data_IF_115575114849
#
_entry.id   IF_115575114849
#
_cell.length_a   1.000
_cell.length_b   1.000
_cell.length_c   1.000
_cell.angle_alpha   90.00
_cell.angle_beta   90.00
_cell.angle_gamma   90.00
#
_symmetry.space_group_name_H-M   'P 1'
#
loop_
_entity.id
_entity.type
_entity.pdbx_description
1 polymer ?
#
# COMPACT_ATOMS: atom_id res chain seq x y z
N UNK A 1 1.44 -14.53 -13.35
CA UNK A 1 0.47 -13.52 -13.38
C UNK A 1 -0.49 -13.12 -12.99
N UNK A 2 -1.16 -12.60 -12.50
CA UNK A 2 -2.51 -12.17 -11.71
C UNK A 2 -3.53 -12.23 -12.86
N UNK A 3 -4.25 -13.39 -12.33
CA UNK A 3 -5.53 -12.88 -13.49
C UNK A 3 -6.90 -12.28 -13.01
N UNK A 4 -7.43 -11.13 -13.88
CA UNK A 4 -8.70 -10.12 -13.49
C UNK A 4 -9.53 -10.87 -14.16
N UNK A 5 -11.22 -10.74 -13.43
CA UNK A 5 -12.38 -11.26 -14.35
C UNK A 5 -13.49 -10.33 -13.25
N UNK A 6 -14.58 -10.33 -13.83
CA UNK A 6 -15.59 -10.19 -13.16
C UNK A 6 -16.86 -11.43 -13.13
N UNK A 7 -17.52 -11.66 -12.21
CA UNK A 7 -18.66 -12.82 -12.23
C UNK A 7 -19.52 -12.51 -13.53
N UNK A 8 -19.62 -11.28 -14.22
CA UNK A 8 -20.23 -11.57 -15.47
C UNK A 8 -19.78 -12.33 -16.90
N UNK A 9 -18.34 -12.55 -16.85
CA UNK A 9 -17.18 -13.27 -17.29
C UNK A 9 -17.34 -14.70 -17.02
N UNK A 10 -17.55 -15.90 -17.84
CA UNK A 10 -16.88 -17.15 -18.47
C UNK A 10 -15.41 -17.15 -17.59
N UNK A 11 -15.77 -17.11 -16.12
CA UNK A 11 -14.49 -17.31 -15.25
C UNK A 11 -13.96 -19.00 -14.75
N UNK A 12 -15.15 -19.91 -14.38
CA UNK A 12 -15.23 -20.98 -14.08
C UNK A 12 -13.60 -21.36 -14.41
N UNK A 13 -13.64 -21.88 -15.79
CA UNK A 13 -12.31 -22.56 -16.13
C UNK A 13 -11.12 -22.05 -15.68
N UNK A 14 -11.22 -20.58 -15.88
CA UNK A 14 -9.95 -19.99 -15.63
C UNK A 14 -9.57 -19.83 -13.96
N UNK A 15 -10.83 -19.89 -13.23
CA UNK A 15 -10.61 -20.16 -11.62
C UNK A 15 -10.37 -21.46 -11.42
N UNK A 16 -10.42 -22.81 -12.07
CA UNK A 16 -10.00 -24.11 -11.54
C UNK A 16 -8.52 -23.80 -12.02
N UNK A 17 -8.02 -23.46 -13.32
CA UNK A 17 -6.66 -23.02 -13.50
C UNK A 17 -5.55 -22.63 -12.86
N UNK A 18 -6.06 -21.64 -12.70
CA UNK A 18 -5.73 -20.75 -11.23
C UNK A 18 -5.71 -21.22 -9.75
N UNK A 19 -6.41 -21.99 -9.42
CA UNK A 19 -6.75 -22.70 -8.34
C UNK A 19 -5.41 -23.91 -8.07
N UNK A 20 -5.47 -24.67 -9.28
CA UNK A 20 -4.81 -25.64 -9.72
C UNK A 20 -3.09 -25.51 -9.72
N UNK A 21 -2.78 -24.56 -10.14
CA UNK A 21 -1.47 -23.92 -10.67
C UNK A 21 -0.64 -22.90 -9.81
N UNK A 22 -1.75 -22.64 -8.39
CA UNK A 22 -1.12 -21.72 -7.42
C UNK A 22 -1.37 -20.22 -8.11
N UNK A 23 -2.20 -19.57 -8.82
CA UNK A 23 -1.78 -18.50 -9.48
C UNK A 23 -2.66 -17.44 -8.56
N UNK A 24 -2.35 -16.14 -8.47
CA UNK A 24 -3.24 -14.98 -8.14
C UNK A 24 -4.27 -14.80 -8.66
N UNK A 25 -5.13 -14.42 -8.26
CA UNK A 25 -6.67 -14.42 -8.98
C UNK A 25 -7.84 -13.26 -8.27
N UNK A 26 -8.06 -12.64 -9.24
CA UNK A 26 -8.81 -10.94 -8.67
C UNK A 26 -10.49 -11.11 -9.43
N UNK A 27 -11.05 -11.32 -8.79
CA UNK A 27 -12.24 -10.29 -8.91
C UNK A 27 -12.60 -8.88 -8.99
N UNK A 28 -13.36 -8.08 -9.68
CA UNK A 28 -13.47 -7.07 -9.78
C UNK A 28 -14.61 -6.59 -10.39
N UNK A 29 -15.38 -4.79 -9.47
CA UNK A 29 -16.13 -4.44 -9.63
C UNK A 29 -17.28 -5.67 -8.93
N UNK A 30 -17.18 -6.30 -8.06
CA UNK A 30 -18.59 -6.92 -7.51
C UNK A 30 -19.32 -6.06 -7.01
N UNK A 31 -20.57 -6.39 -7.05
CA UNK A 31 -21.57 -5.79 -6.46
C UNK A 31 -22.30 -6.38 -5.28
N UNK A 32 -22.86 -6.36 -4.73
CA UNK A 32 -23.52 -6.80 -3.37
C UNK A 32 -23.92 -8.60 -3.01
N UNK A 33 -24.41 -8.94 -4.32
CA UNK A 33 -24.43 -10.39 -4.27
C UNK A 33 -23.13 -11.03 -5.33
N UNK A 34 -22.69 -12.25 -4.35
CA UNK A 34 -21.45 -13.04 -5.09
C UNK A 34 -21.69 -14.27 -5.14
N UNK A 35 -21.52 -14.70 -6.48
CA UNK A 35 -21.26 -15.64 -7.36
C UNK A 35 -21.65 -17.35 -6.27
N UNK A 36 -22.18 -18.01 -5.95
CA UNK A 36 -22.44 -19.19 -5.33
C UNK A 36 -21.39 -20.66 -5.72
N UNK A 37 -20.99 -20.06 -7.17
CA UNK A 37 -19.85 -21.02 -7.56
C UNK A 37 -18.63 -20.66 -6.61
N UNK A 38 -18.46 -19.53 -6.39
CA UNK A 38 -17.12 -19.68 -5.20
C UNK A 38 -17.25 -19.66 -3.86
N UNK A 39 -17.87 -20.62 -3.32
CA UNK A 39 -18.28 -20.63 -2.48
C UNK A 39 -17.64 -21.15 -1.92
N UNK A 40 -17.42 -22.94 -2.40
CA UNK A 40 -16.37 -24.17 -2.16
C UNK A 40 -15.25 -23.03 -1.91
N UNK A 41 -14.65 -21.94 -2.42
CA UNK A 41 -13.51 -21.52 -2.24
C UNK A 41 -12.92 -20.33 -0.72
N UNK A 42 -14.26 -19.84 -0.81
CA UNK A 42 -14.68 -18.94 -0.06
C UNK A 42 -14.44 -19.18 2.08
N UNK A 43 -15.50 -20.72 1.55
CA UNK A 43 -15.62 -21.16 2.94
C UNK A 43 -14.64 -22.87 3.11
N UNK A 44 -13.41 -22.41 2.41
CA UNK A 44 -12.31 -23.55 2.28
C UNK A 44 -13.32 -25.22 2.65
N UNK A 45 -13.81 -25.93 1.71
CA UNK A 45 -14.62 -27.34 1.80
C UNK A 45 -13.55 -27.99 1.34
N UNK A 46 -12.37 -28.06 2.09
CA UNK A 46 -11.31 -29.47 1.10
C UNK A 46 -11.86 -30.29 2.00
N UNK A 47 -10.99 -31.57 0.54
CA UNK A 47 -11.33 -33.11 1.20
C UNK A 47 -10.21 -33.49 0.92
N UNK A 48 -9.69 -34.51 1.72
CA UNK A 48 -8.50 -35.01 1.28
C UNK A 48 -8.83 -36.16 0.88
N UNK A 49 -8.20 -36.70 -0.56
CA UNK A 49 -8.47 -37.47 -1.54
C UNK A 49 -6.96 -38.00 -1.68
N UNK A 50 -6.32 -39.33 -1.36
CA UNK A 50 -5.35 -40.08 -1.90
C UNK A 50 -4.25 -38.97 -1.16
N UNK A 51 -4.12 -38.07 -0.09
CA UNK A 51 -3.40 -37.10 0.84
C UNK A 51 -3.12 -36.04 0.02
N UNK A 52 -3.88 -35.82 -1.03
CA UNK A 52 -3.85 -34.44 -1.61
C UNK A 52 -4.99 -33.59 -1.48
N UNK A 53 -5.01 -32.50 -1.27
CA UNK A 53 -5.67 -31.44 -1.02
C UNK A 53 -6.57 -31.02 -2.04
N UNK A 54 -7.90 -31.44 -2.06
CA UNK A 54 -8.88 -31.07 -3.25
C UNK A 54 -9.81 -30.38 -2.83
N UNK A 55 -10.32 -29.04 -3.85
CA UNK A 55 -11.61 -28.96 -3.71
C UNK A 55 -13.04 -29.10 -4.89
N UNK A 56 -13.95 -28.93 -4.88
CA UNK A 56 -14.69 -29.08 -5.82
C UNK A 56 -15.73 -27.89 -6.50
N UNK A 57 -15.50 -27.27 -7.63
CA UNK A 57 -15.90 -26.13 -8.01
C UNK A 57 -17.05 -26.85 -9.06
N UNK A 58 -18.24 -26.59 -8.75
CA UNK A 58 -18.84 -27.23 -9.81
C UNK A 58 -19.45 -28.47 -9.89
N UNK A 59 -19.01 -29.26 -11.10
CA UNK A 59 -19.27 -30.34 -11.22
C UNK A 59 -16.98 -30.87 -11.23
N UNK A 60 -16.57 -30.47 -11.17
CA UNK A 60 -14.82 -30.55 -11.40
C UNK A 60 -14.24 -31.27 -10.05
N UNK A 61 -13.39 -31.87 -9.48
CA UNK A 61 -12.88 -31.83 -8.59
C UNK A 61 -11.17 -31.31 -8.77
N UNK A 62 -10.64 -30.22 -8.12
CA UNK A 62 -9.49 -29.78 -8.30
C UNK A 62 -8.59 -30.09 -7.22
N UNK A 63 -7.73 -30.49 -7.65
CA UNK A 63 -6.23 -29.87 -6.86
C UNK A 63 -5.99 -28.50 -5.96
N UNK A 64 -6.26 -28.36 -4.95
CA UNK A 64 -5.89 -27.40 -4.61
C UNK A 64 -4.11 -26.81 -4.21
N UNK A 65 -4.02 -25.66 -4.84
CA UNK A 65 -2.60 -25.55 -4.42
C UNK A 65 -2.62 -23.88 -3.49
N UNK A 66 -1.31 -24.52 -1.92
CA UNK A 66 -1.48 -23.93 -1.31
C UNK A 66 -1.09 -21.68 -1.72
N UNK A 67 -0.50 -21.89 -2.36
CA UNK A 67 0.02 -20.62 -2.91
C UNK A 67 -0.92 -19.93 -3.63
N UNK A 68 -2.69 -20.66 -4.23
CA UNK A 68 -3.73 -19.56 -4.51
C UNK A 68 -4.16 -19.00 -3.55
N UNK A 69 -4.32 -17.52 -4.21
CA UNK A 69 -4.79 -16.25 -3.67
C UNK A 69 -5.79 -15.78 -4.25
N UNK A 70 -7.30 -15.66 -3.25
CA UNK A 70 -8.26 -15.38 -4.28
C UNK A 70 -8.45 -13.69 -3.67
N UNK A 71 -8.62 -12.88 -4.50
CA UNK A 71 -9.04 -11.16 -4.02
C UNK A 71 -10.27 -10.61 -4.52
N UNK A 72 -10.78 -9.78 -4.05
CA UNK A 72 -12.25 -9.30 -4.55
C UNK A 72 -12.37 -8.08 -4.22
N UNK A 73 -12.70 -7.09 -5.15
CA UNK A 73 -13.31 -5.92 -5.00
C UNK A 73 -14.19 -4.99 -5.78
N UNK A 74 -14.50 -3.90 -4.93
CA UNK A 74 -15.73 -3.37 -4.93
C UNK A 74 -15.55 -2.16 -5.12
N UNK A 75 -16.95 -1.28 -5.57
CA UNK A 75 -16.64 0.33 -5.96
C UNK A 75 -17.70 1.17 -5.14
N UNK A 76 -18.69 -0.14 -4.53
CA UNK A 76 -19.73 0.37 -3.21
C UNK A 76 -18.60 0.96 -2.50
N UNK A 77 -19.69 2.26 -1.90
CA UNK A 77 -18.67 2.68 -0.50
C UNK A 77 -19.08 2.10 0.70
N UNK A 78 -20.11 1.65 0.54
CA UNK A 78 -20.77 0.60 1.97
C UNK A 78 -21.82 -0.40 1.43
N UNK A 79 -21.12 -1.58 0.74
CA UNK A 79 -21.86 -2.48 0.34
C UNK A 79 -22.72 -3.14 1.80
N UNK A 80 -23.82 -3.59 1.40
CA UNK A 80 -24.86 -4.39 2.47
C UNK A 80 -24.35 -5.87 2.42
N UNK A 81 -23.24 -6.53 2.56
CA UNK A 81 -22.89 -8.11 2.59
C UNK A 81 -23.64 -8.11 3.56
N UNK A 82 -24.46 -9.70 3.16
CA UNK A 82 -24.58 -10.45 4.11
C UNK A 82 -24.21 -11.03 5.13
N UNK A 83 -24.84 -10.99 6.48
CA UNK A 83 -24.03 -11.95 7.70
C UNK A 83 -22.64 -13.47 7.25
N UNK A 84 -23.64 -13.37 6.27
CA UNK A 84 -22.75 -14.90 5.74
C UNK A 84 -21.65 -14.57 4.78
N UNK A 85 -21.78 -13.84 4.02
CA UNK A 85 -20.61 -13.04 3.50
C UNK A 85 -19.41 -12.74 4.27
N UNK A 86 -19.95 -12.14 4.98
CA UNK A 86 -18.69 -11.33 6.03
C UNK A 86 -18.14 -12.29 6.69
N UNK A 87 -18.54 -13.40 7.30
CA UNK A 87 -18.15 -14.64 7.65
C UNK A 87 -17.45 -15.37 6.45
N UNK A 88 -17.35 -15.21 5.72
CA UNK A 88 -16.61 -16.21 4.64
C UNK A 88 -15.46 -15.71 4.29
N UNK A 89 -15.15 -14.08 4.04
CA UNK A 89 -14.35 -12.73 3.58
C UNK A 89 -13.86 -12.17 4.25
N UNK A 90 -12.23 -11.56 4.51
CA UNK A 90 -11.49 -11.30 5.36
C UNK A 90 -11.95 -9.69 4.40
N UNK A 91 -12.99 -8.95 5.13
CA UNK A 91 -12.98 -7.43 4.73
C UNK A 91 -12.22 -6.14 4.71
N UNK A 92 -11.51 -5.80 3.65
CA UNK A 92 -10.15 -4.68 3.71
C UNK A 92 -11.21 -3.59 3.47
N UNK A 93 -11.05 -2.49 4.27
CA UNK A 93 -11.68 -0.99 3.72
C UNK A 93 -10.58 -0.15 3.22
N UNK A 94 -10.89 -0.08 1.76
CA UNK A 94 -10.09 1.20 1.20
C UNK A 94 -10.57 2.27 1.17
N UNK A 95 -11.31 3.06 2.04
CA UNK A 95 -11.99 4.34 1.42
C UNK A 95 -10.78 5.12 2.27
N UNK A 96 -10.87 6.12 1.35
CA UNK A 96 -10.07 7.51 1.57
C UNK A 96 -10.18 8.54 2.99
N UNK A 97 -9.69 8.60 3.75
CA UNK A 97 -9.60 8.94 5.09
C UNK A 97 -9.91 10.14 4.96
N UNK A 98 -9.72 11.54 5.89
CA UNK A 98 -9.55 13.04 5.94
C UNK A 98 -8.09 13.24 5.82
N UNK A 99 -7.78 12.21 7.03
CA UNK A 99 -6.24 12.01 7.38
C UNK A 99 -5.02 11.96 6.95
N UNK A 100 -5.65 10.55 5.75
CA UNK A 100 -4.86 9.81 4.64
C UNK A 100 -4.88 10.75 3.73
N UNK A 101 -5.76 11.71 3.13
CA UNK A 101 -5.89 12.14 2.02
C UNK A 101 -5.18 13.56 2.36
N UNK A 102 -5.34 14.34 3.35
CA UNK A 102 -4.34 15.46 4.52
C UNK A 102 -2.61 14.64 4.19
N UNK A 103 -2.54 13.46 4.01
CA UNK A 103 -1.17 13.26 3.72
C UNK A 103 -0.69 13.39 2.49
N UNK A 104 -1.47 12.54 1.68
CA UNK A 104 -1.41 12.17 0.10
C UNK A 104 -1.35 13.96 -0.06
N UNK A 105 -2.29 14.87 0.09
CA UNK A 105 -2.29 16.48 -0.62
C UNK A 105 -0.53 17.41 0.46
N UNK A 106 -0.36 16.87 1.29
CA UNK A 106 1.09 17.14 2.02
C UNK A 106 1.80 16.76 0.86
N UNK A 107 2.14 15.30 0.34
CA UNK A 107 3.50 15.32 -0.79
C UNK A 107 3.24 16.13 -1.57
N UNK A 108 2.23 16.36 -2.33
CA UNK A 108 2.00 17.56 -3.24
C UNK A 108 2.08 18.71 -3.08
N UNK A 109 2.08 19.60 -1.96
CA UNK A 109 2.32 21.09 -1.73
C UNK A 109 3.75 20.83 -1.19
N UNK A 110 4.00 19.86 -0.74
CA UNK A 110 5.76 19.45 -0.28
C UNK A 110 6.75 19.99 -1.72
N UNK A 111 6.45 18.80 -2.50
CA UNK A 111 6.99 18.79 -3.99
C UNK A 111 6.60 19.41 -4.87
N UNK A 112 5.57 20.39 -4.57
CA UNK A 112 5.51 21.67 -5.57
C UNK A 112 6.38 22.92 -4.69
N UNK A 113 5.93 23.04 -3.61
CA UNK A 113 6.66 24.20 -3.10
C UNK A 113 8.52 24.27 -2.57
N UNK A 114 9.02 22.85 -2.36
CA UNK A 114 10.24 22.28 -1.63
C UNK A 114 10.55 21.42 -2.16
N UNK A 115 11.02 20.83 -3.59
CA UNK A 115 11.33 19.98 -4.75
C UNK A 115 12.59 19.49 -4.12
N UNK A 116 13.01 20.14 -3.26
CA UNK A 116 14.28 20.09 -2.87
C UNK A 116 14.36 19.13 -1.84
N UNK A 117 13.87 19.40 -0.80
CA UNK A 117 13.29 18.17 0.62
C UNK A 117 12.48 17.35 0.40
N UNK A 118 11.99 17.29 -1.13
CA UNK A 118 11.25 16.28 -1.44
C UNK A 118 12.18 15.38 -1.82
N UNK A 119 13.35 15.77 -2.98
CA UNK A 119 14.32 14.89 -3.09
C UNK A 119 15.44 14.13 -2.36
N UNK A 120 15.19 14.71 -1.21
CA UNK A 120 16.04 14.71 -0.03
C UNK A 120 16.02 13.30 0.39
N UNK A 121 14.13 14.11 1.10
CA UNK A 121 13.16 12.15 1.56
C UNK A 121 13.46 11.16 0.65
N UNK A 122 13.15 11.18 -0.54
CA UNK A 122 13.22 10.34 -1.39
C UNK A 122 14.42 9.67 -1.09
N UNK A 123 16.16 10.20 -1.35
CA UNK A 123 17.23 9.48 -1.12
C UNK A 123 16.88 8.81 0.26
N UNK A 124 16.87 9.31 0.84
CA UNK A 124 16.49 8.94 2.53
C UNK A 124 16.22 7.84 2.97
N UNK A 125 14.58 7.76 2.29
CA UNK A 125 14.07 6.86 2.04
C UNK A 125 14.64 5.43 1.69
N UNK A 126 15.03 5.22 0.14
CA UNK A 126 15.81 4.93 -0.39
C UNK A 126 17.25 4.25 0.11
N UNK A 127 18.13 4.96 1.02
CA UNK A 127 19.20 4.80 1.87
C UNK A 127 18.83 3.63 3.00
N UNK A 128 17.75 4.14 3.52
CA UNK A 128 17.28 3.25 4.55
C UNK A 128 16.97 2.02 4.34
N UNK A 129 16.10 1.63 3.27
CA UNK A 129 15.97 0.51 2.23
C UNK A 129 16.76 -0.37 1.82
N UNK A 130 17.94 0.57 1.44
CA UNK A 130 19.13 -0.25 0.97
C UNK A 130 19.98 -1.05 2.42
N UNK A 131 19.87 -0.04 2.94
CA UNK A 131 20.59 -0.42 4.83
C UNK A 131 19.84 -1.28 5.43
N UNK A 132 18.41 -1.80 5.54
CA UNK A 132 17.78 -2.96 5.61
C UNK A 132 18.13 -3.93 4.89
N UNK A 133 18.45 -4.27 3.98
CA UNK A 133 18.19 -5.22 3.01
C UNK A 133 19.51 -5.54 3.57
N UNK A 134 21.01 -4.53 3.24
CA UNK A 134 22.21 -5.49 3.66
C UNK A 134 22.48 -5.95 4.92
N UNK A 135 21.59 -5.28 5.88
CA UNK A 135 21.41 -5.88 7.22
C UNK A 135 21.35 -7.59 7.47
N UNK A 136 19.39 -7.21 6.61
CA UNK A 136 19.21 -8.56 6.74
C UNK A 136 19.91 -9.69 5.82
N UNK A 137 20.86 -9.22 4.88
CA UNK A 137 21.72 -10.49 3.74
C UNK A 137 23.06 -10.74 5.03
N UNK A 138 23.28 -10.05 5.54
CA UNK A 138 23.51 -10.20 6.62
C UNK A 138 23.95 -10.94 7.69
N UNK A 139 22.85 -11.03 8.22
CA UNK A 139 21.94 -11.86 9.27
C UNK A 139 21.61 -13.30 8.89
N UNK A 140 21.39 -13.26 7.35
CA UNK A 140 21.00 -14.39 6.57
C UNK A 140 22.24 -15.02 6.36
N UNK A 141 23.55 -14.56 6.07
CA UNK A 141 24.59 -15.12 6.01
C UNK A 141 25.20 -15.07 7.28
N UNK A 142 25.04 -15.12 8.26
CA UNK A 142 25.90 -15.55 9.08
C UNK A 142 24.81 -16.69 9.84
N UNK A 143 23.74 -16.66 9.90
CA UNK A 143 22.63 -17.91 10.19
C UNK A 143 23.10 -18.82 9.46
N UNK A 144 23.15 -18.79 8.31
CA UNK A 144 23.77 -19.83 6.98
C UNK A 144 25.29 -21.04 7.51
N UNK A 145 26.15 -19.73 7.26
CA UNK A 145 27.64 -20.04 8.39
C UNK A 145 27.51 -20.87 8.95
N UNK A 146 27.31 -19.94 10.70
CA UNK A 146 26.94 -20.86 11.25
C UNK A 146 26.39 -22.56 11.67
N UNK A 147 25.32 -22.52 10.51
CA UNK A 147 24.21 -23.52 10.63
C UNK A 147 25.54 -24.82 9.60
N UNK A 148 26.10 -24.16 8.91
CA UNK A 148 27.03 -25.12 8.30
C UNK A 148 28.35 -25.32 9.10
N UNK A 149 28.60 -24.50 9.68
CA UNK A 149 29.51 -25.06 10.18
C UNK A 149 29.65 -26.64 11.12
N UNK A 150 30.78 -27.23 10.92
CA UNK A 150 30.86 -28.71 11.72
C UNK A 150 32.16 -28.41 12.55
N UNK A 151 32.20 -28.63 13.38
CA UNK A 151 33.87 -28.62 14.48
C UNK A 151 34.02 -27.26 15.13
N UNK A 152 34.88 -27.09 16.18
CA UNK A 152 35.11 -26.05 16.63
C UNK A 152 35.46 -24.65 15.60
N UNK A 153 34.31 -23.62 16.30
CA UNK A 153 34.22 -22.30 15.09
C UNK A 153 35.39 -21.67 15.50
N UNK A 154 36.10 -21.81 16.15
CA UNK A 154 37.27 -21.15 16.77
C UNK A 154 38.60 -21.83 15.54
N UNK A 155 38.49 -22.85 14.91
CA UNK A 155 39.28 -23.22 14.32
C UNK A 155 38.96 -22.60 12.61
N UNK A 156 37.66 -22.74 12.34
CA UNK A 156 37.56 -22.01 11.21
C UNK A 156 37.76 -20.43 11.04
N UNK A 157 39.23 -19.63 10.33
CA UNK A 157 39.78 -18.66 10.13
C UNK A 157 39.04 -17.88 8.88
N UNK A 158 37.96 -18.59 8.01
CA UNK A 158 37.45 -17.56 6.95
C UNK A 158 35.52 -17.36 7.76
N UNK A 159 35.68 -18.36 8.93
CA UNK A 159 34.21 -17.98 9.50
C UNK A 159 34.28 -16.67 10.28
N UNK A 160 35.35 -16.50 11.42
CA UNK A 160 36.22 -15.48 11.66
C UNK A 160 36.04 -14.36 11.25
N UNK A 161 36.72 -13.87 10.13
CA UNK A 161 36.64 -12.85 9.22
C UNK A 161 35.18 -12.96 8.59
N UNK A 162 34.45 -13.89 8.62
CA UNK A 162 33.29 -13.35 8.07
C UNK A 162 32.14 -12.68 9.60
N UNK A 163 32.38 -13.30 10.41
CA UNK A 163 32.03 -13.00 11.57
C UNK A 163 32.77 -11.31 11.67
N UNK A 164 33.69 -11.07 11.80
CA UNK A 164 34.14 -9.77 12.11
C UNK A 164 34.01 -8.63 10.93
N UNK A 165 33.75 -9.24 9.81
CA UNK A 165 33.23 -8.06 8.58
C UNK A 165 31.81 -7.73 8.47
N UNK A 166 31.27 -8.76 8.80
CA UNK A 166 29.41 -8.74 9.20
C UNK A 166 29.23 -7.71 10.74
N UNK A 167 30.27 -8.18 11.54
CA UNK A 167 30.03 -7.22 13.23
C UNK A 167 30.44 -5.77 12.46
N UNK A 168 31.11 -5.04 11.74
CA UNK A 168 31.99 -4.01 11.18
C UNK A 168 30.67 -3.52 10.65
N UNK A 169 30.08 -4.02 10.04
CA UNK A 169 29.31 -3.44 8.55
C UNK A 169 28.22 -2.97 9.20
N UNK A 170 27.49 -4.18 9.83
CA UNK A 170 26.32 -4.23 11.56
C UNK A 170 26.30 -2.60 12.34
N UNK A 171 27.34 -2.46 12.40
CA UNK A 171 27.51 -1.02 13.39
C UNK A 171 27.76 -0.12 12.76
N UNK A 172 28.34 -0.31 11.20
CA UNK A 172 28.03 1.09 10.48
C UNK A 172 27.25 1.53 9.90
N UNK A 173 25.66 0.28 9.75
CA UNK A 173 24.60 -0.10 9.27
C UNK A 173 23.36 1.08 10.46
N UNK A 174 23.93 0.26 11.78
CA UNK A 174 23.19 0.93 12.93
C UNK A 174 23.67 2.09 12.85
N UNK A 175 24.32 2.99 13.08
CA UNK A 175 24.92 4.33 12.92
C UNK A 175 24.24 5.34 12.06
N UNK A 176 24.17 4.62 10.22
CA UNK A 176 24.01 5.03 9.57
C UNK A 176 22.29 5.26 9.38
N UNK A 177 21.67 4.41 9.71
CA UNK A 177 20.22 4.40 10.39
C UNK A 177 20.32 5.29 11.60
N UNK A 178 20.29 5.27 12.44
CA UNK A 178 20.37 6.46 13.69
C UNK A 178 20.59 7.93 12.85
N UNK A 179 21.34 7.94 12.19
CA UNK A 179 21.46 9.46 11.46
C UNK A 179 20.40 9.69 10.15
N UNK A 180 19.63 8.77 9.81
CA UNK A 180 18.76 8.57 8.71
C UNK A 180 18.06 8.86 9.41
N UNK A 181 17.21 8.61 10.42
CA UNK A 181 16.22 8.74 11.58
C UNK A 181 16.08 10.26 11.87
N UNK A 182 16.83 10.57 12.26
CA UNK A 182 17.69 12.17 13.39
C UNK A 182 17.35 13.20 11.69
N UNK A 183 17.76 13.01 10.81
CA UNK A 183 17.42 13.73 9.66
C UNK A 183 16.07 13.36 8.84
N UNK A 184 15.06 12.03 9.10
CA UNK A 184 14.13 12.13 8.85
C UNK A 184 13.05 13.17 9.84
N UNK A 185 13.62 13.31 10.94
CA UNK A 185 12.48 14.12 11.82
C UNK A 185 12.51 15.24 11.78
N UNK A 186 13.69 15.95 11.12
CA UNK A 186 14.21 17.30 10.82
C UNK A 186 13.51 17.36 9.79
N UNK A 187 13.33 16.89 8.38
CA UNK A 187 12.44 16.70 7.28
C UNK A 187 11.31 17.00 7.63
N UNK A 188 10.61 15.96 8.34
CA UNK A 188 9.39 16.21 8.56
C UNK A 188 9.10 17.52 9.52
N UNK A 189 9.09 17.52 10.73
CA UNK A 189 9.37 18.58 10.93
C UNK A 189 8.92 20.15 10.04
N UNK A 190 9.83 20.23 8.91
CA UNK A 190 10.31 21.25 7.58
C UNK A 190 8.39 21.07 7.31
N UNK A 191 8.31 19.95 6.65
CA UNK A 191 7.34 19.13 6.04
C UNK A 191 5.91 19.96 7.07
N UNK A 192 6.03 20.09 8.45
CA UNK A 192 4.80 20.78 9.14
C UNK A 192 3.90 21.82 9.03
N UNK A 193 5.11 22.57 8.56
CA UNK A 193 5.10 24.06 7.98
C UNK A 193 3.43 23.68 7.05
N UNK A 194 3.46 23.00 5.93
CA UNK A 194 2.77 23.10 4.64
C UNK A 194 1.50 22.22 5.32
N UNK A 195 1.13 21.71 6.08
CA UNK A 195 0.14 20.54 6.81
C UNK A 195 -1.04 21.34 6.74
N UNK A 196 -0.56 22.33 7.02
CA UNK A 196 -2.44 23.35 7.10
C UNK A 196 -2.89 23.71 5.80
N UNK A 197 -2.11 23.81 4.46
CA UNK A 197 -2.18 24.07 3.50
C UNK A 197 -3.01 22.74 3.20
N UNK A 198 -2.26 21.49 3.18
CA UNK A 198 -3.09 20.39 2.82
C UNK A 198 -4.44 19.61 3.49
N UNK A 199 -4.52 20.12 5.06
CA UNK A 199 -5.54 19.65 5.90
C UNK A 199 -6.92 20.46 5.53
N UNK A 200 -6.50 21.79 4.58
CA UNK A 200 -7.42 22.86 4.06
C UNK A 200 -8.43 21.93 2.93
N UNK A 201 -7.21 21.71 2.01
CA UNK A 201 -7.67 20.77 0.58
C UNK A 201 -8.71 19.45 0.97
N UNK A 202 -8.08 18.55 1.94
CA UNK A 202 -8.73 17.52 2.55
C UNK A 202 -9.85 18.17 3.07
N UNK A 203 -10.01 19.07 3.66
CA UNK A 203 -11.11 19.15 4.01
C UNK A 203 -12.62 19.93 2.64
N UNK A 204 -12.28 20.39 2.01
CA UNK A 204 -12.94 20.99 0.70
C UNK A 204 -13.03 19.71 -0.21
N UNK A 205 -12.19 18.95 -0.33
CA UNK A 205 -12.56 17.16 -1.08
C UNK A 205 -13.50 16.78 -0.55
N UNK A 206 -13.74 16.42 0.95
CA UNK A 206 -14.70 15.43 1.67
C UNK A 206 -16.35 16.46 1.52
N UNK A 207 -15.68 17.90 1.96
CA UNK A 207 -17.31 19.19 1.88
C UNK A 207 -17.81 18.76 0.26
N UNK A 208 -16.83 18.44 -0.74
CA UNK A 208 -17.23 18.97 -2.54
C UNK A 208 -17.90 17.09 -2.33
N UNK A 209 -17.26 15.34 -1.52
CA UNK A 209 -18.04 14.81 -2.36
C UNK A 209 -19.25 14.42 -1.27
N UNK A 210 -19.20 15.14 -0.21
CA UNK A 210 -20.97 14.87 0.61
C UNK A 210 -22.02 15.98 -0.30
N UNK A 211 -21.42 16.91 -1.02
CA UNK A 211 -22.70 16.71 -2.47
C UNK A 211 -23.36 15.85 -2.99
N UNK A 212 -22.77 14.53 -3.10
CA UNK A 212 -23.68 13.69 -3.60
C UNK A 212 -24.82 13.29 -3.31
N UNK A 213 -24.68 13.31 -1.47
CA UNK A 213 -26.06 13.25 -1.45
C UNK A 213 -27.45 14.07 -0.91
N UNK A 214 -26.72 15.46 -2.05
CA UNK A 214 -28.40 16.20 -2.40
C UNK A 214 -28.69 15.68 -3.90
N UNK A 215 -27.47 14.97 -4.85
CA UNK A 215 -27.62 14.86 -6.05
C UNK A 215 -26.72 14.50 -6.96
N UNK A 216 -27.13 13.31 -7.45
CA UNK A 216 -26.30 11.90 -7.86
C UNK A 216 -25.09 13.07 -8.77
N UNK A 217 -25.78 13.85 -9.72
CA UNK A 217 -25.19 14.95 -10.70
C UNK A 217 -23.56 15.44 -9.90
N UNK A 218 -23.68 15.57 -8.34
CA UNK A 218 -22.60 16.34 -8.07
C UNK A 218 -20.99 15.59 -7.60
N UNK A 219 -21.01 14.01 -8.48
CA UNK A 219 -20.16 13.10 -8.14
C UNK A 219 -19.21 13.39 -8.85
N UNK A 220 -18.04 14.03 -8.11
CA UNK A 220 -16.50 14.25 -8.33
C UNK A 220 -15.43 13.15 -8.20
N UNK A 221 -14.78 13.14 -9.13
CA UNK A 221 -13.49 12.10 -9.18
C UNK A 221 -12.52 12.48 -8.05
N UNK A 222 -11.65 11.92 -7.69
CA UNK A 222 -10.38 12.67 -6.72
C UNK A 222 -9.59 12.88 -7.62
N UNK A 223 -9.43 12.37 -8.92
CA UNK A 223 -8.95 12.81 -10.16
C UNK A 223 -9.08 14.31 -10.22
N UNK A 224 -10.03 14.75 -10.73
CA UNK A 224 -10.57 15.93 -11.13
C UNK A 224 -10.17 16.91 -10.03
N UNK A 225 -10.35 16.39 -8.90
CA UNK A 225 -10.27 17.08 -7.80
C UNK A 225 -8.41 17.28 -7.39
N UNK A 226 -7.74 16.72 -7.69
CA UNK A 226 -6.14 16.58 -7.45
C UNK A 226 -5.91 17.66 -8.76
N UNK A 227 -6.28 17.75 -9.84
CA UNK A 227 -6.26 18.68 -11.22
C UNK A 227 -6.15 20.00 -10.40
N UNK A 228 -7.56 20.16 -10.19
CA UNK A 228 -7.91 21.53 -9.32
C UNK A 228 -6.58 22.39 -8.44
N UNK A 229 -6.64 21.25 -7.64
CA UNK A 229 -5.87 21.49 -6.40
C UNK A 229 -4.33 21.87 -6.84
N UNK A 230 -3.70 21.17 -7.39
CA UNK A 230 -2.69 21.35 -8.44
C UNK A 230 -2.81 22.68 -9.34
N UNK A 231 -3.62 23.03 -9.83
CA UNK A 231 -3.78 23.96 -10.66
C UNK A 231 -3.88 25.43 -9.67
N UNK A 232 -4.75 25.52 -8.47
CA UNK A 232 -4.83 26.36 -7.37
C UNK A 232 -3.42 26.71 -6.51
N UNK A 233 -2.66 25.39 -6.40
CA UNK A 233 -1.02 26.11 -6.36
C UNK A 233 0.02 26.51 -7.10
N UNK A 234 -0.31 26.54 -8.27
CA UNK A 234 0.39 27.06 -9.32
C UNK A 234 0.01 28.89 -9.86
N UNK A 235 -1.10 28.89 -9.49
CA UNK A 235 -2.06 30.07 -9.66
C UNK A 235 -1.82 31.09 -8.42
N UNK A 236 -1.90 30.61 -6.86
CA UNK A 236 -1.55 30.88 -5.75
C UNK A 236 -0.51 31.80 -6.00
N UNK A 237 -0.89 33.34 -5.40
CA UNK A 237 0.07 34.70 -5.19
C UNK A 237 1.66 34.14 -4.80
N UNK A 238 2.29 34.35 -5.21
CA UNK A 238 3.83 33.83 -4.53
C UNK A 238 4.24 34.69 -3.51
N UNK A 239 5.15 34.55 -2.72
CA UNK A 239 5.33 35.22 -1.33
C UNK A 239 6.15 35.02 -0.87
N UNK A 240 7.36 35.79 -0.24
CA UNK A 240 8.82 35.23 0.38
C UNK A 240 8.67 34.76 1.85
N UNK A 241 7.69 35.11 2.28
CA UNK A 241 7.40 34.57 3.72
C UNK A 241 6.22 33.33 3.77
N UNK A 242 6.78 32.41 4.08
CA UNK A 242 6.10 31.13 4.13
C UNK A 242 4.40 30.92 4.33
N UNK A 243 4.39 31.84 6.05
CA UNK A 243 3.02 31.77 6.30
C UNK A 243 2.20 32.45 5.37
N UNK A 244 2.31 33.51 4.68
CA UNK A 244 2.15 34.50 3.69
C UNK A 244 1.95 33.96 2.40
N UNK A 245 2.40 32.97 2.09
CA UNK A 245 2.47 32.24 1.04
C UNK A 245 1.54 31.10 1.30
N UNK A 246 1.54 30.41 2.18
CA UNK A 246 0.65 29.13 2.91
C UNK A 246 -1.01 29.76 3.25
N UNK A 247 -0.64 31.59 2.97
CA UNK A 247 -2.19 32.11 3.32
C UNK A 247 -2.66 31.90 1.68
N UNK A 248 -1.98 32.53 1.19
CA UNK A 248 -2.30 33.00 -0.50
C UNK A 248 -2.98 31.71 -0.78
N UNK A 249 -2.42 31.03 -1.22
CA UNK A 249 -2.49 29.27 -1.39
C UNK A 249 -3.76 28.60 -0.99
N UNK A 250 -4.08 28.73 0.74
CA UNK A 250 -5.34 28.72 0.99
C UNK A 250 -6.57 28.92 0.26
N UNK A 251 -6.34 30.58 0.09
CA UNK A 251 -7.82 31.67 -0.22
C UNK A 251 -7.83 31.21 -1.35
N UNK A 252 -6.69 30.95 -2.16
CA UNK A 252 -6.71 30.61 -3.96
C UNK A 252 -7.19 28.99 -3.94
N UNK A 253 -7.20 28.38 -3.49
CA UNK A 253 -8.03 27.01 -3.21
C UNK A 253 -9.38 27.02 -3.00
N UNK A 254 -9.68 27.81 -1.94
CA UNK A 254 -11.35 28.19 -1.45
C UNK A 254 -11.62 29.09 -2.33
N UNK A 255 -11.13 29.61 -3.42
CA UNK A 255 -11.83 30.40 -4.65
C UNK A 255 -12.02 29.90 -5.76
N UNK A 256 -10.87 28.75 -6.02
CA UNK A 256 -11.06 27.78 -7.55
C UNK A 256 -11.95 26.48 -7.34
N UNK A 257 -12.20 26.60 -5.86
CA UNK A 257 -13.37 25.62 -5.64
C UNK A 257 -14.55 25.71 -5.15
N UNK A 258 -14.83 27.30 -5.13
CA UNK A 258 -16.06 27.77 -5.25
C UNK A 258 -17.47 27.98 -6.81
#
# INVERSE_FOLDING_TARGET
>A
GLTVKTFNDEYVKMLELAIQYGKPFLFENLDEELDPMIDPVLEKRFVIVNGQKMITLGDNQIEWNDMFVLMMTTKLSNPRYTPEVMGKASIVNCVITMDGLAAQLLNVVVGFERPDLEEMRQKLVQQMSDNRQVQKSLEDTLLRELAASKGSILDNDELIQTLNNAKTKSIEIAESLETAQKTSVEIDKTRDLYRKVAKRGSILYFAMSGLVNISKMYEYSLGSYLGVFGTALREAKPDKIVDNRLKNIREKMTQTMY
#
